data_IF_261473743464
#
_entry.id   IF_261473743464
#
_cell.length_a   1.000
_cell.length_b   1.000
_cell.length_c   1.000
_cell.angle_alpha   90.00
_cell.angle_beta   90.00
_cell.angle_gamma   90.00
#
_symmetry.space_group_name_H-M   'P 1'
#
loop_
_entity.id
_entity.type
_entity.pdbx_description
1 polymer ?
#
# COMPACT_ATOMS: atom_id res chain seq x y z
N UNK A 1 -13.40 2.11 -7.54
CA UNK A 1 -14.48 1.07 -7.21
C UNK A 1 -13.50 -0.18 -7.21
N UNK A 2 -12.69 -0.42 -6.53
CA UNK A 2 -12.24 -2.06 -6.57
C UNK A 2 -13.64 -3.01 -7.02
N UNK A 3 -13.02 -4.60 -7.71
CA UNK A 3 -14.22 -5.05 -7.84
C UNK A 3 -13.79 -6.36 -6.67
N UNK A 4 -14.60 -6.47 -6.56
CA UNK A 4 -14.95 -7.76 -5.25
C UNK A 4 -14.79 -9.26 -5.91
N UNK A 5 -13.36 -9.90 -5.11
CA UNK A 5 -13.52 -11.24 -6.04
C UNK A 5 -14.37 -12.06 -5.84
N UNK A 6 -14.92 -13.08 -5.92
CA UNK A 6 -15.62 -14.29 -5.59
C UNK A 6 -14.62 -15.06 -4.12
N UNK A 7 -14.90 -15.62 -3.44
CA UNK A 7 -15.02 -16.52 -2.33
C UNK A 7 -14.20 -17.58 -2.74
N UNK A 8 -14.46 -18.48 -4.34
CA UNK A 8 -13.71 -19.32 -4.55
C UNK A 8 -12.46 -19.52 -5.26
N UNK A 9 -11.74 -18.49 -5.45
CA UNK A 9 -10.92 -18.01 -6.66
C UNK A 9 -9.84 -16.69 -5.98
N UNK A 10 -9.60 -16.53 -4.50
CA UNK A 10 -8.85 -15.75 -4.30
C UNK A 10 -7.81 -16.38 -3.30
N UNK A 11 -6.68 -16.31 -4.75
CA UNK A 11 -5.75 -16.97 -4.63
C UNK A 11 -4.73 -15.52 -3.46
N UNK A 12 -4.50 -15.52 -2.32
CA UNK A 12 -3.87 -14.53 -1.15
C UNK A 12 -2.02 -14.38 -1.70
N UNK A 13 -1.68 -13.29 -1.37
CA UNK A 13 0.10 -13.38 -1.61
C UNK A 13 0.62 -12.47 -0.11
N UNK A 14 1.02 -13.16 0.98
CA UNK A 14 2.14 -12.80 1.62
C UNK A 14 2.75 -11.89 1.21
N UNK A 15 2.89 -10.91 1.69
CA UNK A 15 4.24 -10.08 0.79
C UNK A 15 4.33 -8.40 1.81
N UNK A 16 5.57 -8.60 1.67
CA UNK A 16 5.51 -7.07 2.59
C UNK A 16 4.75 -5.81 1.87
N UNK A 17 4.15 -5.21 2.78
CA UNK A 17 3.89 -3.65 2.64
C UNK A 17 4.13 -2.53 3.34
N UNK A 18 4.38 -1.28 2.71
CA UNK A 18 4.55 -0.25 3.51
C UNK A 18 3.92 0.83 2.89
N UNK A 19 3.48 1.84 3.56
CA UNK A 19 3.42 3.24 3.14
C UNK A 19 4.20 4.20 3.46
N UNK A 20 3.85 5.75 2.81
CA UNK A 20 4.46 6.46 2.41
C UNK A 20 4.17 7.46 3.71
N UNK A 21 2.50 7.50 4.09
CA UNK A 21 2.09 7.74 5.56
C UNK A 21 3.08 7.38 6.72
N UNK A 22 3.12 6.06 6.50
CA UNK A 22 4.05 5.75 7.97
C UNK A 22 5.46 5.35 7.67
N UNK A 23 5.99 6.17 7.21
CA UNK A 23 8.26 5.92 6.75
C UNK A 23 8.46 4.98 8.56
N UNK A 24 9.12 4.35 7.31
CA UNK A 24 10.39 3.33 8.76
C UNK A 24 9.82 2.08 9.00
N UNK A 25 8.27 1.65 8.64
CA UNK A 25 7.08 0.21 8.90
C UNK A 25 6.99 -0.35 7.54
N UNK A 26 7.70 -1.92 7.77
CA UNK A 26 7.24 -2.56 6.37
C UNK A 26 7.08 -3.84 6.98
N UNK A 27 5.60 -3.89 6.96
CA UNK A 27 4.85 -5.49 7.20
C UNK A 27 4.70 -6.45 6.27
N UNK A 28 4.42 -7.79 7.04
CA UNK A 28 4.21 -9.08 5.58
C UNK A 28 2.41 -8.83 5.92
N UNK A 29 1.45 -8.71 4.84
CA UNK A 29 0.19 -9.09 5.54
C UNK A 29 -0.49 -9.40 3.82
N UNK A 30 -1.73 -10.26 3.96
CA UNK A 30 -2.68 -10.77 2.64
C UNK A 30 -3.03 -9.49 1.92
N UNK A 31 -2.72 -9.98 0.74
CA UNK A 31 -3.63 -9.33 -0.32
C UNK A 31 -4.20 -10.43 -1.20
N UNK A 32 -5.21 -10.45 -2.13
CA UNK A 32 -5.18 -10.62 -3.61
C UNK A 32 -4.57 -10.51 -4.44
N UNK A 33 -4.13 -11.83 -5.15
CA UNK A 33 -3.21 -11.79 -6.35
C UNK A 33 -3.47 -11.53 -7.53
N UNK A 34 -5.08 -10.61 -7.37
CA UNK A 34 -5.45 -10.06 -8.50
C UNK A 34 -6.66 -8.74 -7.75
N UNK A 35 -6.56 -7.12 -8.52
CA UNK A 35 -7.15 -6.26 -8.45
C UNK A 35 -7.47 -5.48 -10.04
N UNK A 36 -8.83 -5.54 -9.76
CA UNK A 36 -9.05 -4.48 -10.86
C UNK A 36 -10.37 -3.21 -10.33
N UNK A 37 -9.52 -2.03 -10.54
CA UNK A 37 -10.10 -0.94 -10.17
C UNK A 37 -10.86 -0.60 -11.37
N UNK A 38 -11.97 0.63 -10.96
CA UNK A 38 -13.09 1.20 -11.97
C UNK A 38 -12.64 3.02 -11.61
N UNK A 39 -12.81 3.68 -12.48
CA UNK A 39 -12.65 4.63 -11.96
C UNK A 39 -12.79 5.87 -13.34
N UNK A 40 -12.22 7.15 -13.14
CA UNK A 40 -12.14 7.88 -14.22
C UNK A 40 -10.77 8.61 -14.35
N UNK A 41 -10.42 8.52 -15.71
CA UNK A 41 -9.34 9.81 -15.65
C UNK A 41 -9.34 11.25 -15.31
N UNK A 42 -8.08 11.89 -15.55
CA UNK A 42 -8.10 13.31 -15.39
C UNK A 42 -9.10 14.32 -16.63
N UNK A 43 -9.63 13.55 -17.23
CA UNK A 43 -10.51 14.07 -18.41
C UNK A 43 -11.60 14.27 -17.81
N UNK A 44 -12.23 12.63 -16.89
CA UNK A 44 -13.88 11.96 -16.64
C UNK A 44 -13.60 11.05 -17.57
N UNK A 45 -12.89 10.88 -17.93
CA UNK A 45 -13.23 9.60 -19.01
C UNK A 45 -13.16 8.14 -18.20
N UNK A 46 -14.43 6.97 -18.25
CA UNK A 46 -14.24 5.91 -17.43
C UNK A 46 -12.67 5.07 -17.72
N UNK A 47 -12.43 4.30 -16.65
CA UNK A 47 -11.64 3.77 -17.05
C UNK A 47 -11.45 2.48 -16.32
N UNK A 48 -10.58 1.57 -16.53
CA UNK A 48 -10.61 -0.33 -16.08
C UNK A 48 -8.96 -0.52 -16.13
N UNK A 49 -8.64 -0.21 -14.42
CA UNK A 49 -7.06 -0.81 -14.37
C UNK A 49 -7.05 -2.42 -14.05
N UNK A 50 -6.81 -3.33 -14.20
CA UNK A 50 -6.89 -4.52 -13.53
C UNK A 50 -4.48 -5.03 -13.73
N UNK A 51 -4.64 -6.00 -12.74
CA UNK A 51 -3.13 -5.81 -12.12
C UNK A 51 -3.18 -7.08 -11.39
N UNK A 52 -1.84 -7.83 -11.07
CA UNK A 52 -1.69 -9.00 -10.41
C UNK A 52 -0.34 -8.73 -9.62
N UNK A 53 -0.43 -9.75 -8.51
CA UNK A 53 1.03 -9.62 -7.57
C UNK A 53 1.09 -8.32 -6.91
N UNK A 54 2.58 -7.57 -7.51
CA UNK A 54 2.76 -6.22 -6.16
C UNK A 54 1.81 -5.01 -6.72
N UNK A 55 1.55 -5.59 -8.32
CA UNK A 55 0.63 -4.38 -8.70
C UNK A 55 -0.82 -4.18 -8.26
N UNK A 56 -1.44 -5.55 -8.23
CA UNK A 56 -2.18 -5.69 -7.11
C UNK A 56 -2.77 -5.22 -5.56
N UNK A 57 -1.43 -6.05 -5.18
CA UNK A 57 -1.40 -4.64 -4.18
C UNK A 57 -1.32 -3.18 -3.79
N UNK A 58 -0.41 -2.82 -4.78
CA UNK A 58 -0.25 -0.98 -4.65
C UNK A 58 -2.09 -0.71 -5.18
N UNK A 59 -2.67 -1.21 -6.27
CA UNK A 59 -3.93 -0.78 -6.53
C UNK A 59 -4.70 -0.72 -5.05
N UNK A 60 -4.93 -1.93 -4.42
CA UNK A 60 -5.80 -2.02 -3.21
C UNK A 60 -4.79 -1.32 -2.49
N UNK A 61 -4.05 -0.79 -1.99
CA UNK A 61 -3.26 -0.17 -1.24
C UNK A 61 -3.84 1.27 -0.91
N UNK A 62 -3.51 1.89 -2.43
CA UNK A 62 -3.93 3.28 -2.25
C UNK A 62 -5.68 3.37 -2.60
N UNK A 63 -6.97 2.66 -3.04
CA UNK A 63 -7.78 2.40 -3.09
C UNK A 63 -8.27 2.48 -1.46
N UNK A 64 -7.35 1.13 -0.59
CA UNK A 64 -7.94 1.49 0.80
C UNK A 64 -7.82 3.05 1.46
N UNK A 65 -6.88 3.64 1.19
CA UNK A 65 -6.47 5.28 1.65
C UNK A 65 -7.97 5.81 0.74
N UNK A 66 -8.27 5.58 -0.25
CA UNK A 66 -9.63 6.49 -0.66
C UNK A 66 -10.95 6.32 -0.07
N UNK A 67 -10.78 4.69 0.64
CA UNK A 67 -12.17 4.46 1.37
C UNK A 67 -11.37 5.25 2.95
N UNK A 68 -10.82 5.77 3.17
CA UNK A 68 -10.48 5.98 4.88
C UNK A 68 -9.74 4.96 5.70
N UNK A 69 -9.05 3.69 5.06
CA UNK A 69 -8.30 2.86 5.23
C UNK A 69 -6.37 2.84 5.37
N UNK A 70 -5.98 2.14 6.05
CA UNK A 70 -4.90 2.04 6.06
C UNK A 70 -3.99 0.64 5.94
N UNK A 71 -3.18 -0.12 5.70
CA UNK A 71 -2.64 -1.18 5.29
C UNK A 71 -2.49 -2.07 7.17
N UNK A 72 -2.35 -1.25 7.81
CA UNK A 72 -2.75 -1.51 8.97
C UNK A 72 -3.66 -2.32 9.67
N UNK A 73 -4.67 -1.84 9.28
CA UNK A 73 -6.14 -2.45 9.63
C UNK A 73 -6.49 -3.76 8.87
N UNK A 74 -5.41 -4.08 8.13
CA UNK A 74 -5.61 -5.51 7.66
C UNK A 74 -4.61 -6.59 8.46
N UNK A 75 -3.74 -5.53 9.57
CA UNK A 75 -2.83 -6.44 10.29
C UNK A 75 -3.31 -7.42 11.60
N UNK A 76 -2.42 -8.00 12.33
CA UNK A 76 -2.93 -8.60 13.67
C UNK A 76 -3.01 -7.79 14.66
N UNK A 77 -3.30 -7.31 15.04
CA UNK A 77 -3.00 -6.10 16.42
C UNK A 77 -1.86 -6.46 17.14
N UNK A 78 -0.58 -7.15 17.51
CA UNK A 78 0.51 -7.54 17.45
C UNK A 78 1.29 -6.93 16.41
N UNK A 79 1.09 -7.11 15.10
CA UNK A 79 1.76 -6.90 13.76
C UNK A 79 1.79 -5.39 13.77
N UNK A 80 0.64 -4.49 13.92
CA UNK A 80 0.37 -3.11 13.67
C UNK A 80 0.96 -2.72 14.94
N UNK A 81 0.97 -3.24 16.22
CA UNK A 81 2.20 -2.25 17.23
C UNK A 81 3.30 -2.75 16.68
N UNK A 82 3.77 -3.51 16.42
CA UNK A 82 5.33 -3.96 15.68
C UNK A 82 5.46 -2.93 14.71
N UNK A 83 4.73 -2.59 13.60
CA UNK A 83 4.87 -1.89 12.61
C UNK A 83 4.69 -0.03 13.39
N UNK A 84 4.30 -0.55 13.82
CA UNK A 84 4.11 1.58 14.80
C UNK A 84 5.62 1.45 15.84
N UNK A 85 6.08 0.44 16.17
CA UNK A 85 7.59 0.90 17.36
C UNK A 85 8.19 0.36 15.82
N UNK A 86 8.23 0.27 14.89
CA UNK A 86 9.22 -0.16 13.26
C UNK A 86 9.25 1.67 12.96
N UNK A 87 8.14 1.89 12.77
CA UNK A 87 8.09 3.44 12.60
C UNK A 87 8.99 4.52 13.29
N UNK A 88 8.46 4.54 14.34
CA UNK A 88 8.85 5.45 15.68
C UNK A 88 10.37 5.13 15.89
N UNK A 89 10.87 4.25 15.36
CA UNK A 89 12.18 4.30 15.69
C UNK A 89 13.42 4.48 14.45
N UNK A 90 12.52 4.31 12.95
CA UNK A 90 13.65 4.67 11.82
C UNK A 90 13.12 5.32 11.34
N UNK A 91 11.70 6.32 11.79
CA UNK A 91 10.78 7.56 10.79
C UNK A 91 12.47 8.85 10.63
N UNK A 92 12.93 9.13 11.80
CA UNK A 92 14.02 9.95 11.60
C UNK A 92 14.76 9.81 10.08
N UNK A 93 15.60 8.61 10.21
CA UNK A 93 16.30 8.27 9.05
C UNK A 93 15.77 7.81 7.95
N UNK A 94 14.77 7.24 7.66
CA UNK A 94 13.94 7.84 6.35
C UNK A 94 13.99 9.08 5.92
N UNK A 95 13.81 9.97 6.26
CA UNK A 95 13.46 11.54 6.20
C UNK A 95 15.07 12.09 6.01
N UNK A 96 15.69 11.97 6.91
CA UNK A 96 17.08 12.25 6.35
C UNK A 96 17.57 11.54 5.05
N UNK A 97 17.64 10.58 4.96
CA UNK A 97 17.82 10.24 3.29
C UNK A 97 16.90 10.96 2.16
N UNK A 98 15.78 10.88 2.66
CA UNK A 98 14.80 11.45 1.55
C UNK A 98 15.64 12.55 1.20
N UNK A 99 15.41 13.90 1.99
CA UNK A 99 16.26 14.75 2.55
C UNK A 99 17.86 14.51 1.78
N UNK A 100 18.60 14.14 2.17
CA UNK A 100 19.60 13.74 1.06
C UNK A 100 19.57 13.81 -0.44
N UNK A 101 18.78 12.46 -1.04
CA UNK A 101 18.44 12.46 -2.13
C UNK A 101 18.16 13.29 -3.37
N UNK A 102 16.88 14.33 -2.33
CA UNK A 102 16.19 15.40 -3.26
C UNK A 102 17.57 16.62 -3.00
N UNK A 103 18.30 17.07 -2.20
CA UNK A 103 19.20 17.81 -2.66
C UNK A 103 20.37 17.24 -3.72
N UNK A 104 20.87 16.04 -3.98
CA UNK A 104 21.32 15.09 -4.79
C UNK A 104 20.92 15.25 -6.48
N UNK A 105 19.74 15.36 -6.28
CA UNK A 105 18.76 15.50 -7.73
C UNK A 105 18.29 17.02 -7.87
N UNK A 106 18.67 17.91 -7.34
CA UNK A 106 18.29 19.52 -7.46
C UNK A 106 20.15 19.72 -7.69
N UNK A 107 21.28 19.30 -7.19
CA UNK A 107 22.18 19.71 -7.73
C UNK A 107 22.72 19.21 -9.17
#
# INVERSE_FOLDING_TARGET
MLDALGTGDRRLLEEGEGCLSLPGATMEGPRPDRAVVRGFDEEGEPLVIEGTGYFARCLEHETDHVNGHVYLDRLSGRDCKDALRQAAARRDGVFARRAARQQALTA
#
